data_IF_709378143422
#
_entry.id   IF_709378143422
#
_cell.length_a   1.000
_cell.length_b   1.000
_cell.length_c   1.000
_cell.angle_alpha   90.00
_cell.angle_beta   90.00
_cell.angle_gamma   90.00
#
_symmetry.space_group_name_H-M   'P 1'
#
loop_
_entity.id
_entity.type
_entity.pdbx_description
1 polymer ?
#
# COMPACT_ATOMS: atom_id res chain seq x y z
N UNK A 1 -1.85 -100.96 -48.73
CA UNK A 1 -2.33 -100.49 -47.70
C UNK A 1 -1.73 -99.04 -47.91
N UNK A 2 -2.95 -97.90 -47.89
CA UNK A 2 -2.65 -96.56 -47.51
C UNK A 2 -1.25 -96.00 -48.35
N UNK A 3 -1.66 -95.16 -49.78
CA UNK A 3 -1.06 -93.27 -50.01
C UNK A 3 -2.28 -92.66 -49.47
N UNK A 4 -1.94 -91.67 -49.54
CA UNK A 4 -1.06 -90.31 -50.44
C UNK A 4 -1.20 -89.00 -49.84
N UNK A 5 -0.18 -88.30 -49.98
CA UNK A 5 -0.82 -86.92 -50.50
C UNK A 5 -0.67 -85.79 -49.43
N UNK A 6 -0.15 -84.63 -49.93
CA UNK A 6 0.10 -83.52 -49.11
C UNK A 6 -1.06 -82.42 -49.47
N UNK A 7 -1.11 -80.95 -48.70
CA UNK A 7 -1.54 -79.86 -49.06
C UNK A 7 -2.47 -79.33 -48.59
N UNK A 8 -2.85 -78.19 -48.16
CA UNK A 8 -3.06 -76.57 -48.48
C UNK A 8 -3.97 -75.83 -47.22
N UNK A 9 -3.74 -75.17 -46.92
CA UNK A 9 -3.72 -74.30 -46.14
C UNK A 9 -5.20 -73.17 -46.41
N UNK A 10 -5.96 -72.18 -44.93
CA UNK A 10 -6.86 -70.79 -44.76
C UNK A 10 -8.11 -72.24 -44.56
N UNK A 11 -8.90 -70.39 -43.75
CA UNK A 11 -8.70 -70.01 -42.96
C UNK A 11 -9.72 -69.25 -41.93
N UNK A 12 -10.11 -68.51 -41.23
CA UNK A 12 -11.11 -67.18 -41.08
C UNK A 12 -11.69 -67.61 -39.56
N UNK A 13 -10.76 -66.66 -38.50
CA UNK A 13 -12.07 -65.61 -37.88
C UNK A 13 -13.19 -65.40 -36.77
N UNK A 14 -13.20 -65.13 -35.98
CA UNK A 14 -14.25 -64.33 -35.17
C UNK A 14 -13.13 -64.07 -33.39
N UNK A 15 -13.75 -62.46 -33.06
CA UNK A 15 -12.72 -61.46 -32.37
C UNK A 15 -13.20 -61.10 -30.75
N UNK A 16 -11.59 -61.01 -30.73
CA UNK A 16 -11.76 -59.93 -29.41
C UNK A 16 -12.60 -59.42 -28.33
N UNK A 17 -11.97 -59.62 -26.83
CA UNK A 17 -11.82 -58.55 -25.81
C UNK A 17 -12.48 -57.18 -25.60
N UNK A 18 -12.97 -56.81 -24.70
CA UNK A 18 -12.48 -55.59 -23.68
C UNK A 18 -13.01 -56.02 -22.22
N UNK A 19 -11.96 -55.73 -21.38
CA UNK A 19 -11.87 -55.47 -19.78
C UNK A 19 -12.50 -54.13 -20.19
N UNK A 20 -13.29 -53.44 -18.79
CA UNK A 20 -13.39 -51.98 -18.21
C UNK A 20 -12.61 -51.87 -17.28
N UNK A 21 -12.04 -51.13 -17.87
CA UNK A 21 -10.97 -50.64 -16.88
C UNK A 21 -11.89 -49.06 -16.47
N UNK A 22 -12.16 -49.20 -15.33
CA UNK A 22 -12.85 -47.67 -14.86
C UNK A 22 -11.26 -46.84 -14.79
N UNK A 23 -11.36 -46.05 -15.70
CA UNK A 23 -10.42 -44.62 -15.42
C UNK A 23 -11.31 -43.61 -14.69
N UNK A 24 -10.69 -43.90 -13.09
CA UNK A 24 -11.08 -43.11 -12.60
C UNK A 24 -9.56 -41.60 -12.09
N UNK A 25 -9.69 -40.53 -13.11
CA UNK A 25 -8.88 -39.47 -12.95
C UNK A 25 -8.94 -38.60 -11.99
N UNK A 26 -8.31 -39.06 -10.70
CA UNK A 26 -8.21 -38.14 -9.00
C UNK A 26 -7.55 -37.29 -9.77
N UNK A 27 -7.31 -35.82 -10.26
CA UNK A 27 -6.72 -34.90 -10.11
C UNK A 27 -6.36 -34.49 -8.50
N UNK A 28 -6.06 -34.58 -8.48
CA UNK A 28 -4.91 -33.88 -7.15
C UNK A 28 -4.69 -32.60 -7.49
N UNK A 29 -5.51 -31.54 -8.03
CA UNK A 29 -5.35 -29.93 -7.70
C UNK A 29 -4.29 -29.72 -6.33
N UNK A 30 -3.06 -29.93 -7.03
CA UNK A 30 -2.05 -28.95 -5.84
C UNK A 30 -2.89 -27.82 -5.94
N UNK A 31 -3.11 -27.25 -4.95
CA UNK A 31 -2.99 -26.22 -5.27
C UNK A 31 -2.15 -25.19 -4.88
N UNK A 32 -1.32 -25.24 -6.07
CA UNK A 32 -0.52 -23.73 -6.12
C UNK A 32 -0.97 -22.51 -6.08
N UNK A 33 -1.00 -21.91 -4.95
CA UNK A 33 -0.98 -20.57 -4.80
C UNK A 33 -0.52 -20.49 -5.53
N UNK A 34 -1.98 -19.80 -6.69
CA UNK A 34 -1.85 -18.32 -7.98
C UNK A 34 -0.98 -16.93 -6.94
N UNK A 35 0.12 -16.63 -7.61
CA UNK A 35 0.54 -16.05 -6.87
C UNK A 35 -0.13 -14.94 -8.24
N UNK A 36 -0.82 -13.77 -6.93
CA UNK A 36 -1.42 -12.79 -7.42
C UNK A 36 -0.55 -12.06 -8.66
N UNK A 37 -0.68 -12.00 -9.74
CA UNK A 37 0.06 -11.10 -11.07
C UNK A 37 -0.42 -9.38 -10.24
N UNK A 38 0.60 -8.51 -10.95
CA UNK A 38 0.01 -7.02 -10.69
C UNK A 38 0.18 -6.82 -12.15
N UNK A 39 -0.41 -5.64 -12.51
CA UNK A 39 0.32 -4.85 -13.38
C UNK A 39 0.89 -3.31 -12.93
N UNK A 40 2.06 -3.13 -13.20
CA UNK A 40 2.81 -2.17 -12.74
C UNK A 40 2.46 -0.74 -14.13
N UNK A 41 2.12 0.31 -13.46
CA UNK A 41 2.22 1.56 -14.16
C UNK A 41 2.70 2.58 -13.51
N UNK A 42 3.63 3.46 -14.42
CA UNK A 42 5.05 4.60 -14.02
C UNK A 42 3.66 5.65 -13.90
N UNK A 43 3.29 6.65 -12.68
CA UNK A 43 2.53 7.72 -12.78
C UNK A 43 3.30 9.22 -13.21
N UNK A 44 4.86 9.39 -13.88
CA UNK A 44 5.12 9.55 -14.38
C UNK A 44 5.61 11.11 -13.34
N UNK A 45 5.60 12.28 -13.86
CA UNK A 45 5.79 14.01 -13.13
C UNK A 45 4.73 14.55 -13.63
N UNK A 46 4.18 15.91 -12.89
CA UNK A 46 3.78 16.72 -13.50
C UNK A 46 4.03 17.15 -14.58
N UNK A 47 5.27 17.49 -14.97
CA UNK A 47 6.15 17.78 -16.02
C UNK A 47 5.86 16.98 -17.08
N UNK A 48 5.50 15.73 -17.13
CA UNK A 48 5.45 14.26 -17.77
C UNK A 48 6.88 13.79 -17.94
N UNK A 49 8.01 14.07 -18.15
CA UNK A 49 9.21 13.38 -18.53
C UNK A 49 10.35 13.54 -17.82
N UNK A 50 10.79 13.47 -16.68
CA UNK A 50 12.23 13.52 -15.89
C UNK A 50 11.25 14.49 -14.63
N UNK A 51 12.54 14.67 -13.68
CA UNK A 51 12.34 15.06 -12.37
C UNK A 51 11.89 13.80 -11.25
N UNK A 52 11.80 14.24 -10.14
CA UNK A 52 10.97 13.39 -8.99
C UNK A 52 9.70 13.18 -8.72
N UNK A 53 9.34 11.99 -8.70
CA UNK A 53 7.88 11.76 -7.95
C UNK A 53 8.12 10.78 -7.00
N UNK A 54 7.37 10.83 -6.02
CA UNK A 54 6.84 9.48 -5.57
C UNK A 54 5.73 9.81 -4.37
N UNK A 55 5.34 8.47 -4.46
CA UNK A 55 3.52 7.99 -3.82
C UNK A 55 3.44 8.26 -2.30
N UNK A 56 2.53 8.85 -1.64
CA UNK A 56 2.60 8.71 -0.24
C UNK A 56 0.98 7.52 0.29
N UNK A 57 0.08 7.54 -0.56
CA UNK A 57 -0.69 7.06 -0.18
C UNK A 57 -1.98 7.08 -1.37
N UNK A 58 -3.43 5.94 -1.21
CA UNK A 58 -3.62 5.33 -2.36
C UNK A 58 -5.14 5.09 -1.20
N UNK A 59 -6.37 5.81 -1.69
CA UNK A 59 -7.51 5.41 -2.03
C UNK A 59 -8.22 4.22 -2.42
N UNK A 60 -9.44 3.66 -2.37
CA UNK A 60 -9.95 2.15 -2.45
C UNK A 60 -10.63 2.69 -4.01
N UNK A 61 -10.91 3.80 -4.45
CA UNK A 61 -10.82 4.38 -6.00
C UNK A 61 -10.03 3.89 -6.53
N UNK A 62 -8.79 4.34 -6.49
CA UNK A 62 -6.93 3.88 -6.80
C UNK A 62 -6.48 5.20 -7.33
N UNK A 63 -7.10 6.41 -6.32
CA UNK A 63 -6.57 7.65 -6.37
C UNK A 63 -5.31 7.42 -5.42
N UNK A 64 -4.12 7.80 -5.85
CA UNK A 64 -2.53 8.15 -5.63
C UNK A 64 -2.47 9.54 -5.05
N UNK A 65 -1.85 9.34 -4.12
CA UNK A 65 -1.62 11.21 -3.99
C UNK A 65 0.25 10.81 -3.48
N UNK A 66 0.57 11.80 -3.54
CA UNK A 66 2.24 12.44 -3.23
C UNK A 66 2.87 13.57 -3.73
N UNK A 67 4.16 13.25 -4.30
CA UNK A 67 4.59 14.73 -4.00
C UNK A 67 5.61 14.16 -6.30
N UNK A 68 5.46 15.92 -6.62
CA UNK A 68 6.33 16.05 -7.85
C UNK A 68 6.37 17.03 -8.40
N UNK A 69 7.73 16.87 -9.10
CA UNK A 69 8.21 17.92 -9.67
C UNK A 69 7.46 18.72 -10.65
N UNK A 70 7.02 19.99 -9.92
CA UNK A 70 6.14 20.85 -10.82
C UNK A 70 7.13 21.74 -12.38
N UNK A 71 6.48 22.58 -12.70
CA UNK A 71 7.06 23.41 -13.90
C UNK A 71 7.78 24.87 -13.53
N UNK A 72 8.16 24.74 -12.41
CA UNK A 72 8.73 25.42 -11.58
C UNK A 72 9.68 25.10 -11.25
N UNK A 73 10.18 23.55 -11.17
CA UNK A 73 11.42 23.21 -10.53
C UNK A 73 11.14 22.77 -9.30
N UNK A 74 9.99 23.10 -8.46
CA UNK A 74 9.80 22.77 -6.81
C UNK A 74 8.89 21.50 -6.77
N UNK A 75 9.06 21.42 -5.72
CA UNK A 75 8.33 19.97 -5.47
C UNK A 75 6.88 20.26 -5.31
N UNK A 76 5.56 20.27 -5.98
CA UNK A 76 3.80 19.79 -5.53
C UNK A 76 3.47 18.94 -4.76
N UNK A 77 2.37 19.22 -4.25
CA UNK A 77 1.66 17.77 -3.64
C UNK A 77 0.84 17.54 -5.19
N UNK A 78 0.28 16.30 -5.33
CA UNK A 78 -0.02 15.94 -6.63
C UNK A 78 -0.73 14.68 -6.34
N UNK A 79 -2.09 14.72 -7.21
CA UNK A 79 -2.84 13.57 -7.02
C UNK A 79 -2.77 13.30 -8.48
N UNK A 80 -2.80 11.22 -8.61
CA UNK A 80 -2.84 10.38 -9.77
C UNK A 80 -3.88 9.70 -9.69
N UNK A 81 -4.97 10.05 -10.90
CA UNK A 81 -5.97 8.90 -11.11
C UNK A 81 -5.42 8.42 -12.21
N UNK A 82 -4.85 6.89 -12.39
CA UNK A 82 -4.16 6.29 -13.38
C UNK A 82 -2.75 7.46 -13.42
N UNK A 83 -2.24 7.24 -14.62
CA UNK A 83 -1.42 8.21 -15.47
C UNK A 83 -1.55 9.39 -15.05
N UNK A 84 -2.62 9.93 -15.29
CA UNK A 84 -3.15 11.52 -15.30
C UNK A 84 -2.59 12.15 -13.50
N UNK A 85 -1.49 12.52 -13.73
CA UNK A 85 -0.99 13.86 -12.86
C UNK A 85 -1.88 14.75 -12.98
N UNK A 86 -2.24 15.46 -11.33
CA UNK A 86 -2.86 17.06 -11.15
C UNK A 86 -1.67 17.14 -10.19
N UNK A 87 -2.29 19.18 -10.34
CA UNK A 87 -1.64 19.74 -9.42
C UNK A 87 -2.50 20.15 -8.66
N UNK A 88 -2.26 19.80 -7.11
CA UNK A 88 -2.78 20.33 -6.11
C UNK A 88 -2.45 22.05 -5.43
N UNK A 89 -1.46 22.36 -6.25
CA UNK A 89 -1.17 23.37 -5.77
C UNK A 89 -0.54 23.48 -4.19
N UNK A 90 -0.13 24.74 -3.97
CA UNK A 90 0.25 25.10 -2.93
C UNK A 90 -0.39 26.66 -2.29
N UNK A 91 -0.16 26.66 -0.64
CA UNK A 91 -1.27 27.26 0.02
C UNK A 91 -1.17 28.64 -0.18
N UNK A 92 -1.69 29.16 -1.24
CA UNK A 92 -1.53 30.98 -1.52
C UNK A 92 -0.47 31.10 -2.32
N UNK A 93 -0.56 32.45 -2.56
CA UNK A 93 0.83 33.36 -3.54
C UNK A 93 2.50 32.71 -2.88
N UNK A 94 2.71 32.49 -1.81
CA UNK A 94 3.80 32.82 -1.03
C UNK A 94 4.39 31.04 -0.41
N UNK A 95 3.33 30.08 -0.85
CA UNK A 95 4.14 28.66 -0.95
C UNK A 95 4.46 28.48 -1.84
N UNK A 96 5.71 28.06 -1.89
CA UNK A 96 6.24 27.40 -3.00
C UNK A 96 6.37 26.01 -3.35
N UNK A 97 6.07 25.12 -1.89
CA UNK A 97 6.35 23.89 -2.12
C UNK A 97 5.26 23.24 -1.34
N UNK A 98 4.45 22.03 -1.81
CA UNK A 98 3.59 21.27 -1.28
C UNK A 98 4.20 20.18 -1.39
N UNK A 99 3.57 18.97 -0.20
CA UNK A 99 3.61 17.51 -0.01
C UNK A 99 2.14 17.08 0.35
N UNK A 100 1.38 16.14 -0.19
CA UNK A 100 0.34 15.28 0.16
C UNK A 100 0.37 14.21 0.87
N UNK A 101 -0.15 13.67 2.12
CA UNK A 101 0.49 12.90 3.04
C UNK A 101 -0.44 11.45 2.91
N UNK A 102 -2.07 11.70 2.86
CA UNK A 102 -3.10 11.09 2.82
C UNK A 102 -3.90 12.13 2.41
N UNK A 103 -4.98 10.39 1.68
CA UNK A 103 -5.78 10.75 1.02
C UNK A 103 -7.25 9.57 1.61
N UNK A 104 -8.31 10.01 1.90
CA UNK A 104 -9.55 9.61 1.93
C UNK A 104 -10.36 9.03 1.12
N UNK A 105 -11.55 8.04 1.08
CA UNK A 105 -12.07 7.33 0.15
C UNK A 105 -13.06 8.43 -0.16
N UNK A 106 -13.29 9.45 0.20
CA UNK A 106 -13.80 10.52 -0.91
C UNK A 106 -13.50 11.60 -1.31
N UNK A 107 -11.86 11.10 -1.72
CA UNK A 107 -10.79 12.02 -2.28
C UNK A 107 -10.50 13.68 -1.49
N UNK A 108 -10.61 13.41 -0.27
CA UNK A 108 -10.04 14.57 0.21
C UNK A 108 -8.70 14.24 1.18
N UNK A 109 -7.82 15.05 0.88
CA UNK A 109 -6.23 14.62 0.29
C UNK A 109 -5.82 15.99 1.74
N UNK A 110 -4.45 15.48 2.69
CA UNK A 110 -3.84 15.88 3.02
C UNK A 110 -2.21 15.82 3.45
N UNK A 111 -1.98 17.16 3.93
CA UNK A 111 -0.40 17.42 3.86
C UNK A 111 -0.03 18.08 4.58
N UNK A 112 1.02 19.17 3.85
CA UNK A 112 1.49 20.27 4.41
C UNK A 112 2.31 21.07 2.82
N UNK A 113 2.32 22.42 3.24
CA UNK A 113 3.22 23.42 2.40
C UNK A 113 3.82 24.35 2.99
N UNK A 114 4.81 24.69 2.36
CA UNK A 114 5.51 25.22 2.91
C UNK A 114 6.47 26.42 1.67
N UNK A 115 6.96 27.76 2.01
CA UNK A 115 7.78 29.00 1.08
C UNK A 115 9.04 29.08 1.55
N UNK A 116 9.16 29.48 0.12
CA UNK A 116 11.10 29.76 0.32
C UNK A 116 11.57 31.44 0.76
N UNK A 117 10.64 31.67 1.43
CA UNK A 117 10.74 32.61 2.64
C UNK A 117 11.30 32.80 3.86
N UNK A 118 12.09 33.96 4.63
CA UNK A 118 12.28 33.47 5.93
C UNK A 118 10.78 33.94 6.98
N UNK A 119 10.53 33.18 7.42
CA UNK A 119 9.62 33.60 8.66
C UNK A 119 8.00 33.01 8.17
N UNK A 120 8.00 31.78 7.12
CA UNK A 120 6.79 31.20 6.54
C UNK A 120 6.87 29.90 7.10
N UNK A 121 6.72 29.25 8.16
CA UNK A 121 6.43 27.87 8.97
C UNK A 121 5.68 26.85 8.13
N UNK A 122 6.17 25.99 7.69
CA UNK A 122 5.40 24.92 7.35
C UNK A 122 3.76 24.59 7.87
N UNK A 123 3.12 24.53 7.43
CA UNK A 123 1.14 24.41 7.25
C UNK A 123 0.73 23.66 6.98
N UNK A 124 0.34 23.00 7.84
CA UNK A 124 -0.70 21.72 7.39
C UNK A 124 -1.95 22.17 6.78
N UNK A 125 -2.29 21.57 5.71
CA UNK A 125 -3.12 21.42 4.79
C UNK A 125 -4.47 20.22 4.40
N UNK A 126 -4.97 20.70 3.76
CA UNK A 126 -6.61 19.85 3.60
C UNK A 126 -6.90 20.44 2.16
N UNK A 127 -6.51 19.33 1.38
CA UNK A 127 -7.01 19.79 -0.12
C UNK A 127 -8.65 19.06 -0.22
N UNK A 128 -9.54 19.93 -0.90
CA UNK A 128 -11.14 19.44 -1.44
C UNK A 128 -11.51 20.07 -2.70
N UNK A 129 -10.91 18.86 -3.50
CA UNK A 129 -10.93 19.15 -5.13
C UNK A 129 -9.74 20.42 -5.05
N UNK A 130 -10.40 21.80 -6.00
CA UNK A 130 -9.40 22.76 -5.72
C UNK A 130 -9.39 23.77 -4.68
N UNK A 131 -9.84 23.19 -3.84
CA UNK A 131 -10.13 24.40 -2.36
C UNK A 131 -8.97 23.94 -1.39
N UNK A 132 -7.84 24.56 -1.20
CA UNK A 132 -7.00 24.51 -0.08
C UNK A 132 -7.35 25.32 1.01
N UNK A 133 -7.45 24.63 2.10
CA UNK A 133 -7.48 25.00 3.52
C UNK A 133 -6.65 24.64 4.40
N UNK A 134 -6.14 25.77 5.18
CA UNK A 134 -4.96 25.96 6.24
C UNK A 134 -5.87 25.10 7.40
N UNK A 135 -5.14 23.96 7.43
CA UNK A 135 -5.45 23.17 8.91
C UNK A 135 -5.26 24.45 10.23
N UNK A 136 -5.92 24.79 11.02
CA UNK A 136 -5.61 25.24 12.25
C UNK A 136 -4.29 24.93 13.24
N UNK A 137 -3.54 25.85 13.85
CA UNK A 137 -2.43 25.51 14.58
C UNK A 137 -3.15 26.03 16.24
N UNK A 138 -2.50 25.28 17.16
CA UNK A 138 -2.05 25.20 18.50
C UNK A 138 -1.94 26.94 19.07
N UNK A 139 -3.25 27.13 19.62
CA UNK A 139 -3.14 28.92 20.69
C UNK A 139 -2.07 28.57 21.07
N UNK A 140 -0.56 29.64 20.58
CA UNK A 140 -0.07 29.92 20.78
C UNK A 140 1.71 29.62 20.30
N UNK A 141 1.30 28.60 19.79
CA UNK A 141 2.19 28.02 18.62
C UNK A 141 2.58 29.09 17.46
N UNK A 142 4.36 28.96 16.89
CA UNK A 142 4.11 30.07 15.97
C UNK A 142 5.11 28.89 14.68
N UNK A 143 5.06 27.35 14.90
CA UNK A 143 6.07 26.88 14.60
C UNK A 143 5.50 25.48 13.49
N UNK A 144 5.76 24.89 12.46
CA UNK A 144 5.57 23.96 11.92
C UNK A 144 4.58 23.00 12.17
N UNK A 145 3.34 22.59 11.58
CA UNK A 145 2.36 21.77 11.57
C UNK A 145 2.55 20.98 10.20
N UNK A 146 2.26 19.38 10.38
CA UNK A 146 1.86 18.64 9.30
C UNK A 146 0.79 17.72 9.50
N UNK A 147 -0.09 17.61 8.64
CA UNK A 147 -0.89 16.41 8.55
C UNK A 147 0.05 15.21 7.85
N UNK A 148 -0.56 14.51 8.40
CA UNK A 148 0.13 12.81 7.98
C UNK A 148 -0.90 11.91 7.70
N UNK A 149 -1.93 11.87 7.68
CA UNK A 149 -3.18 11.27 7.83
C UNK A 149 -4.59 11.51 7.93
N UNK A 150 -5.63 10.79 6.91
CA UNK A 150 -6.87 11.38 6.79
C UNK A 150 -7.46 10.13 7.06
N UNK A 151 -8.90 10.03 7.67
CA UNK A 151 -9.99 8.67 7.64
C UNK A 151 -11.01 9.16 6.96
N UNK A 152 -12.03 7.96 6.78
CA UNK A 152 -13.26 8.34 6.00
C UNK A 152 -14.17 9.08 6.60
N UNK A 153 -14.22 9.60 7.44
CA UNK A 153 -15.04 10.48 8.58
C UNK A 153 -14.31 11.76 8.61
N UNK A 154 -13.27 12.64 7.61
CA UNK A 154 -12.54 13.53 7.87
C UNK A 154 -11.87 14.18 9.04
N UNK A 155 -11.74 12.95 9.95
CA UNK A 155 -10.51 13.20 11.32
C UNK A 155 -9.04 12.92 10.46
N UNK A 156 -8.22 13.96 10.94
CA UNK A 156 -6.97 14.18 10.20
C UNK A 156 -5.89 14.04 11.72
N UNK A 157 -4.79 13.01 11.51
CA UNK A 157 -3.59 12.62 12.23
C UNK A 157 -2.36 13.54 12.28
N UNK A 158 -1.47 14.27 12.76
CA UNK A 158 -0.33 15.05 12.62
C UNK A 158 0.43 15.08 13.62
N UNK A 159 1.41 16.34 13.65
CA UNK A 159 2.09 16.81 14.35
C UNK A 159 2.28 18.75 13.95
N UNK A 160 2.17 18.85 15.22
CA UNK A 160 2.10 20.52 15.88
C UNK A 160 3.67 21.08 16.41
N UNK A 161 4.55 21.52 15.82
CA UNK A 161 5.83 22.20 16.97
C UNK A 161 5.65 23.07 17.88
N UNK A 162 5.85 22.77 18.82
CA UNK A 162 5.37 23.84 19.64
C UNK A 162 7.12 24.64 20.07
N UNK A 163 8.23 24.69 20.11
CA UNK A 163 9.28 25.00 20.20
C UNK A 163 9.99 26.35 19.69
N UNK A 164 10.39 27.43 20.58
CA UNK A 164 10.53 28.64 20.21
C UNK A 164 11.86 29.27 19.69
N UNK A 165 12.64 28.79 18.32
CA UNK A 165 13.70 28.70 18.38
C UNK A 165 15.37 28.55 18.83
N UNK A 166 14.70 28.26 19.98
CA UNK A 166 15.82 26.94 20.82
C UNK A 166 15.84 26.15 20.29
N UNK A 167 17.11 25.25 20.65
CA UNK A 167 17.82 23.98 20.35
C UNK A 167 15.98 22.87 20.56
N UNK A 168 15.61 23.02 20.89
CA UNK A 168 14.05 22.00 21.73
C UNK A 168 13.67 21.80 20.93
N UNK A 169 13.23 21.10 19.76
CA UNK A 169 11.91 21.45 18.96
C UNK A 169 11.16 20.21 19.25
N UNK A 170 10.18 20.56 20.19
CA UNK A 170 9.26 20.04 20.64
C UNK A 170 8.25 19.80 19.89
N UNK A 171 7.31 18.35 19.22
CA UNK A 171 6.43 18.46 18.54
C UNK A 171 5.17 17.68 18.92
N UNK A 172 4.09 18.33 18.70
CA UNK A 172 2.82 17.55 19.46
C UNK A 172 1.99 16.61 18.78
N UNK A 173 1.24 15.88 19.07
CA UNK A 173 0.63 14.29 18.14
C UNK A 173 -0.49 15.48 18.34
N UNK A 174 -1.42 15.76 17.11
CA UNK A 174 -2.51 16.70 16.90
C UNK A 174 -3.40 16.10 15.85
N UNK A 175 -4.51 16.05 16.49
CA UNK A 175 -6.24 15.81 15.51
C UNK A 175 -6.64 17.13 15.10
N UNK A 176 -7.10 16.83 14.01
CA UNK A 176 -8.04 18.02 13.42
C UNK A 176 -9.07 17.22 13.42
N UNK A 177 -10.27 17.82 12.82
CA UNK A 177 -12.13 17.34 12.60
C UNK A 177 -12.06 18.99 11.75
N UNK A 178 -11.59 19.14 11.21
CA UNK A 178 -12.03 19.93 9.89
C UNK A 178 -11.12 21.19 10.30
N UNK A 179 -11.37 22.35 10.93
CA UNK A 179 -10.33 23.24 11.49
C UNK A 179 -10.19 23.11 12.68
N UNK A 180 -11.18 22.50 13.94
CA UNK A 180 -11.06 22.46 14.78
C UNK A 180 -9.94 21.63 15.52
N UNK A 181 -8.62 22.29 16.48
CA UNK A 181 -7.47 21.28 16.36
C UNK A 181 -8.21 20.79 18.06
N UNK A 182 -7.45 19.32 17.71
CA UNK A 182 -7.55 18.39 19.41
C UNK A 182 -6.04 18.29 19.58
N UNK A 183 -5.89 18.70 21.10
CA UNK A 183 -4.54 18.25 21.29
C UNK A 183 -4.72 16.80 22.18
N UNK A 184 -4.08 15.94 22.09
CA UNK A 184 -4.13 14.49 23.03
C UNK A 184 -3.46 14.66 24.26
N UNK A 185 -2.98 15.68 25.05
CA UNK A 185 -2.26 16.22 25.96
C UNK A 185 -0.59 15.64 25.83
N UNK A 186 0.05 16.97 26.46
CA UNK A 186 1.61 16.13 26.46
C UNK A 186 1.98 15.16 27.37
N UNK A 187 2.30 14.10 26.72
CA UNK A 187 2.72 12.95 27.68
C UNK A 187 4.36 13.31 28.32
N UNK A 188 4.48 13.69 29.25
CA UNK A 188 5.29 14.33 30.42
C UNK A 188 6.40 15.11 29.90
N UNK A 189 6.29 15.86 28.29
CA UNK A 189 7.54 16.83 27.91
C UNK A 189 7.98 16.33 26.75
N UNK A 190 7.26 15.08 26.45
CA UNK A 190 8.20 14.81 25.31
C UNK A 190 7.65 15.07 24.03
N UNK A 191 8.45 14.85 22.61
CA UNK A 191 7.69 15.21 21.45
C UNK A 191 7.08 14.08 21.36
N UNK A 192 5.68 14.07 20.62
CA UNK A 192 4.97 12.77 20.46
C UNK A 192 4.30 13.28 18.66
N UNK A 193 4.93 12.33 17.73
CA UNK A 193 4.23 12.57 16.25
C UNK A 193 3.10 11.82 15.96
N UNK A 194 1.83 11.56 15.53
CA UNK A 194 1.30 10.84 14.97
C UNK A 194 1.46 10.87 13.61
N UNK A 195 1.43 9.37 12.91
CA UNK A 195 1.36 9.09 11.78
C UNK A 195 0.11 8.51 11.05
N UNK A 196 -0.87 7.76 11.55
CA UNK A 196 -1.76 7.02 10.94
C UNK A 196 -2.95 7.20 12.01
N UNK A 197 -3.87 6.87 11.05
CA UNK A 197 -5.12 7.24 12.11
C UNK A 197 -6.20 6.29 11.01
N UNK A 198 -6.85 5.42 11.91
CA UNK A 198 -7.84 4.30 11.09
C UNK A 198 -9.69 4.94 10.64
N UNK A 199 -10.48 4.16 10.92
CA UNK A 199 -11.91 4.47 10.75
C UNK A 199 -12.49 4.76 11.97
N UNK A 200 -12.49 4.00 13.08
CA UNK A 200 -12.39 4.44 14.71
C UNK A 200 -12.03 5.48 15.28
N UNK A 201 -11.41 6.49 14.29
CA UNK A 201 -10.67 7.11 15.02
C UNK A 201 -9.10 6.99 15.98
N UNK A 202 -8.55 6.00 15.64
CA UNK A 202 -7.60 5.57 16.29
C UNK A 202 -6.09 5.88 15.85
N UNK A 203 -5.54 6.33 16.38
CA UNK A 203 -4.17 6.87 16.56
C UNK A 203 -3.40 6.41 16.26
N UNK A 204 -2.03 6.59 15.56
CA UNK A 204 -0.53 5.64 16.15
C UNK A 204 0.21 6.62 15.53
N UNK A 205 1.70 6.07 16.23
CA UNK A 205 2.67 7.11 16.00
C UNK A 205 4.16 7.09 16.67
N UNK A 206 4.57 8.12 17.31
CA UNK A 206 5.57 7.76 18.41
C UNK A 206 5.97 8.81 19.05
N UNK A 207 6.53 8.79 20.21
CA UNK A 207 6.88 9.59 21.06
C UNK A 207 8.69 9.67 20.69
N UNK A 208 9.22 11.01 20.81
CA UNK A 208 10.82 10.83 20.73
C UNK A 208 11.17 11.84 21.49
N UNK A 209 12.09 10.73 22.12
CA UNK A 209 13.13 11.04 23.53
C UNK A 209 14.29 12.39 23.69
N UNK A 210 14.28 12.95 24.73
CA UNK A 210 15.79 13.85 24.40
C UNK A 210 17.34 13.47 24.12
N UNK A 211 17.29 11.64 23.67
CA UNK A 211 18.67 10.88 23.71
C UNK A 211 18.39 10.46 21.95
N UNK A 212 16.54 10.90 20.95
CA UNK A 212 16.73 10.51 20.04
C UNK A 212 15.63 8.85 19.82
N UNK A 213 16.01 8.67 21.36
CA UNK A 213 15.09 7.03 21.18
C UNK A 213 13.50 7.27 20.76
N UNK A 214 13.11 6.57 20.37
CA UNK A 214 11.94 5.99 20.01
C UNK A 214 10.96 5.25 20.87
N UNK A 215 9.95 5.49 21.40
CA UNK A 215 8.49 4.67 21.37
C UNK A 215 7.48 4.84 20.48
N UNK A 216 7.03 3.48 20.46
CA UNK A 216 5.78 3.39 19.39
C UNK A 216 4.87 3.66 20.32
N UNK A 217 3.71 4.54 19.65
CA UNK A 217 2.43 4.65 20.33
C UNK A 217 1.01 4.58 20.11
N UNK A 218 0.07 4.10 20.93
CA UNK A 218 -1.44 4.06 19.96
C UNK A 218 -2.20 4.64 21.10
N UNK A 219 -3.15 5.93 20.20
CA UNK A 219 -4.31 6.22 20.96
C UNK A 219 -5.81 5.40 21.36
N UNK A 220 -6.32 5.22 21.80
CA UNK A 220 -7.02 3.83 21.69
C UNK A 220 -8.33 4.70 21.39
N UNK A 221 -8.81 6.28 21.53
CA UNK A 221 -10.03 7.11 21.23
C UNK A 221 -10.35 7.68 22.96
N UNK A 222 -9.40 7.13 23.80
CA UNK A 222 -9.25 7.68 25.31
C UNK A 222 -8.24 7.98 25.52
N UNK A 223 -7.20 7.22 25.95
CA UNK A 223 -6.02 6.82 26.40
C UNK A 223 -4.74 6.53 25.38
N UNK A 224 -3.66 6.82 25.80
CA UNK A 224 -2.22 6.32 24.79
C UNK A 224 -1.88 5.17 25.40
N UNK A 225 -1.39 4.69 24.79
CA UNK A 225 -0.75 2.85 25.23
C UNK A 225 0.45 2.94 24.51
N UNK A 226 1.47 2.56 24.83
CA UNK A 226 3.43 2.20 24.87
C UNK A 226 2.98 0.84 23.78
N UNK A 227 3.78 0.97 22.86
CA UNK A 227 3.47 -0.22 21.96
C UNK A 227 5.27 -1.08 22.26
N UNK A 228 5.99 -0.44 22.88
CA UNK A 228 7.51 -0.67 22.61
C UNK A 228 8.39 -0.15 22.02
N UNK A 229 9.61 0.15 21.86
CA UNK A 229 10.51 1.03 21.19
C UNK A 229 10.35 0.41 19.73
N UNK A 230 10.70 1.24 18.94
CA UNK A 230 10.53 1.59 17.67
C UNK A 230 9.62 3.04 17.03
N UNK A 231 8.81 3.34 15.66
CA UNK A 231 8.07 3.87 15.20
C UNK A 231 6.64 3.35 14.69
N UNK A 232 5.22 3.34 15.24
CA UNK A 232 3.98 3.01 14.39
C UNK A 232 3.71 4.04 13.36
N UNK A 233 3.51 3.48 12.26
CA UNK A 233 3.49 4.41 11.04
C UNK A 233 1.83 4.36 10.47
N UNK A 234 1.78 3.15 10.53
CA UNK A 234 0.00 2.95 10.09
C UNK A 234 -0.80 2.02 11.44
N UNK A 235 -2.00 1.48 10.59
CA UNK A 235 -3.31 1.28 11.68
C UNK A 235 -3.92 0.95 10.41
N UNK A 236 -4.89 0.09 10.22
CA UNK A 236 -6.09 -0.71 9.58
C UNK A 236 -7.42 -0.85 10.71
N UNK A 237 -8.92 -0.60 10.10
CA UNK A 237 -9.51 -1.11 10.75
C UNK A 237 -9.97 -1.64 11.68
N UNK A 238 -9.25 -2.96 11.60
CA UNK A 238 -8.91 -3.81 12.66
C UNK A 238 -8.27 -3.95 13.69
N UNK A 239 -7.29 -2.46 13.79
CA UNK A 239 -6.75 -1.97 14.77
C UNK A 239 -5.27 -3.01 14.82
N UNK A 240 -4.86 -3.59 13.41
CA UNK A 240 -3.84 -3.87 13.37
C UNK A 240 -2.81 -2.76 13.20
N UNK A 241 -1.77 -2.75 13.68
CA UNK A 241 -0.89 -1.97 13.96
C UNK A 241 0.88 -2.25 12.91
N UNK A 242 1.24 -1.65 12.21
CA UNK A 242 2.94 -1.55 11.76
C UNK A 242 3.22 -0.17 11.44
N UNK A 243 4.65 -0.71 11.33
CA UNK A 243 6.02 0.23 11.69
C UNK A 243 7.30 -0.67 11.74
N UNK A 244 8.27 0.37 12.50
CA UNK A 244 9.85 -0.73 12.74
C UNK A 244 10.55 0.13 14.08
N UNK A 245 10.97 -1.19 14.22
CA UNK A 245 12.06 -0.63 15.71
C UNK A 245 13.69 -1.80 15.25
N UNK A 246 14.79 -0.65 14.76
CA UNK A 246 15.81 -0.49 14.63
C UNK A 246 16.08 -1.13 13.53
N UNK A 247 15.33 -0.78 11.94
CA UNK A 247 15.39 -1.64 11.17
C UNK A 247 15.07 -3.30 10.93
N UNK A 248 14.24 -3.37 11.93
CA UNK A 248 13.12 -4.70 11.97
C UNK A 248 11.78 -3.87 11.81
N UNK A 249 10.94 -4.23 10.69
CA UNK A 249 9.49 -4.95 10.32
C UNK A 249 8.58 -5.06 11.20
N UNK A 250 7.70 -4.60 11.96
CA UNK A 250 6.65 -5.19 13.30
C UNK A 250 5.40 -5.14 12.70
N UNK A 251 4.29 -6.07 13.02
CA UNK A 251 3.05 -5.64 13.19
C UNK A 251 2.99 -5.75 14.56
N UNK A 252 2.10 -5.38 15.17
CA UNK A 252 1.39 -5.21 16.55
C UNK A 252 -0.09 -5.52 16.67
N UNK A 253 -0.56 -6.11 17.38
CA UNK A 253 -2.01 -6.75 17.45
C UNK A 253 -1.92 -5.71 19.34
N UNK A 254 -3.01 -4.86 19.42
CA UNK A 254 -2.55 -4.41 21.07
C UNK A 254 -1.62 -4.10 21.18
N UNK A 255 -0.86 -4.91 22.73
CA UNK A 255 0.54 -4.78 22.72
C UNK A 255 1.86 -6.22 22.35
N UNK A 256 0.70 -7.00 21.91
CA UNK A 256 1.37 -7.89 21.27
C UNK A 256 2.38 -7.58 19.93
N UNK A 257 3.36 -8.13 20.07
CA UNK A 257 4.73 -7.55 18.88
C UNK A 257 4.66 -8.94 17.71
N UNK A 258 4.55 -8.85 16.46
CA UNK A 258 5.22 -10.67 15.72
C UNK A 258 6.33 -9.29 14.64
N UNK A 259 7.29 -10.05 14.77
CA UNK A 259 8.62 -9.55 13.79
C UNK A 259 7.95 -10.33 12.54
N UNK A 260 8.02 -8.98 11.45
CA UNK A 260 7.92 -9.55 9.93
C UNK A 260 9.53 -9.78 9.24
N UNK A 261 10.45 -8.98 9.99
CA UNK A 261 11.70 -9.18 9.19
C UNK A 261 12.38 -8.48 9.15
N UNK A 262 13.69 -8.27 8.05
CA UNK A 262 14.57 -6.62 8.03
C UNK A 262 13.51 -5.93 7.43
N UNK A 263 13.74 -4.63 7.24
CA UNK A 263 13.18 -3.27 6.94
C UNK A 263 12.04 -2.47 8.11
N UNK A 264 11.49 -1.52 7.03
CA UNK A 264 10.27 -1.04 7.53
C UNK A 264 9.25 -1.29 6.74
N UNK A 265 7.78 -1.43 7.86
CA UNK A 265 6.40 -1.84 7.62
C UNK A 265 5.46 -0.13 7.37
N UNK A 266 5.28 -0.04 5.72
CA UNK A 266 5.02 1.82 6.26
C UNK A 266 3.48 1.79 5.84
N UNK A 267 2.99 0.58 5.56
CA UNK A 267 1.35 0.62 5.33
C UNK A 267 0.68 -0.65 5.44
N UNK A 268 -0.96 -0.76 6.21
CA UNK A 268 -1.75 -2.36 6.26
C UNK A 268 -2.60 -1.96 5.59
N UNK A 269 -3.46 -2.62 5.07
CA UNK A 269 -4.64 -3.00 4.48
C UNK A 269 -5.64 -3.86 5.41
N UNK A 270 -7.06 -3.66 5.30
CA UNK A 270 -7.87 -3.91 6.21
C UNK A 270 -7.73 -5.40 6.05
N UNK A 271 -7.11 -6.18 4.52
CA UNK A 271 -7.01 -7.59 4.55
C UNK A 271 -5.69 -8.10 5.50
N UNK A 272 -5.23 -7.38 5.65
CA UNK A 272 -3.88 -7.79 6.84
C UNK A 272 -2.84 -7.32 6.02
N UNK A 273 -2.66 -7.35 4.87
CA UNK A 273 -1.39 -6.97 3.34
C UNK A 273 -0.97 -6.02 3.80
N UNK A 274 0.90 -6.18 4.21
CA UNK A 274 1.99 -4.84 4.93
C UNK A 274 2.84 -4.71 3.74
N UNK A 275 2.57 -3.24 3.39
CA UNK A 275 4.30 -2.85 2.44
C UNK A 275 5.04 -2.05 3.02
N UNK A 276 6.18 -2.35 2.24
CA UNK A 276 7.14 -1.00 2.95
C UNK A 276 8.64 -1.30 2.26
N UNK A 277 9.19 -1.67 2.79
CA UNK A 277 10.84 -1.30 2.40
C UNK A 277 11.77 -2.13 3.04
N UNK A 278 12.78 -2.34 2.49
CA UNK A 278 14.09 -3.17 2.98
C UNK A 278 15.28 -3.36 2.07
N UNK A 279 15.90 -2.32 2.20
CA UNK A 279 17.74 -2.14 1.97
C UNK A 279 17.30 -1.58 0.70
N UNK A 280 16.53 -0.70 0.49
CA UNK A 280 16.37 0.25 -0.80
C UNK A 280 15.49 -0.63 -1.90
N UNK A 281 14.69 -1.65 -1.48
CA UNK A 281 13.75 -2.54 -2.33
C UNK A 281 12.26 -3.00 -1.68
N UNK A 282 11.25 -2.63 -2.34
CA UNK A 282 9.74 -2.43 -1.91
C UNK A 282 9.68 -4.11 -1.74
N UNK A 283 8.81 -4.56 -0.46
CA UNK A 283 8.21 -5.37 0.20
C UNK A 283 7.31 -5.27 0.35
N UNK A 284 6.58 -6.55 0.10
CA UNK A 284 5.00 -7.32 0.62
C UNK A 284 4.86 -8.20 1.41
N UNK A 285 4.88 -8.16 2.98
CA UNK A 285 4.34 -8.90 3.63
C UNK A 285 2.73 -9.40 3.76
N UNK A 286 2.30 -10.83 3.79
CA UNK A 286 1.07 -11.45 3.82
C UNK A 286 1.37 -12.14 5.14
N UNK A 287 0.48 -12.14 6.17
CA UNK A 287 1.73 -12.04 7.44
C UNK A 287 2.84 -11.98 7.71
N UNK A 288 3.76 -13.41 7.83
CA UNK A 288 4.95 -12.93 8.06
C UNK A 288 6.02 -13.44 6.92
N UNK A 289 4.86 -13.84 5.40
CA UNK A 289 5.93 -13.99 4.46
C UNK A 289 6.24 -12.46 3.71
N UNK A 290 7.06 -12.79 3.38
CA UNK A 290 7.96 -11.33 3.13
C UNK A 290 8.22 -11.81 1.12
N UNK A 291 7.74 -10.65 1.03
CA UNK A 291 7.81 -11.21 -0.88
C UNK A 291 8.47 -9.44 -1.51
N UNK A 292 10.09 -10.03 -2.09
CA UNK A 292 10.01 -8.44 -2.85
C UNK A 292 9.20 -8.34 -4.29
N UNK A 293 8.80 -7.20 -4.15
CA UNK A 293 7.60 -6.75 -5.06
C UNK A 293 8.41 -6.98 -6.66
N UNK A 294 9.72 -6.96 -6.92
CA UNK A 294 10.12 -6.94 -8.02
C UNK A 294 10.15 -7.90 -8.42
N UNK A 295 9.82 -9.03 -7.92
CA UNK A 295 9.41 -10.28 -7.98
C UNK A 295 8.43 -10.74 -9.38
N UNK A 296 7.37 -9.70 -8.84
CA UNK A 296 6.19 -9.59 -9.54
C UNK A 296 5.83 -9.07 -10.72
N UNK A 297 7.03 -8.59 -11.20
CA UNK A 297 6.91 -7.65 -12.70
C UNK A 297 7.40 -8.71 -13.68
N UNK A 298 6.38 -7.80 -14.63
CA UNK A 298 6.49 -8.60 -15.89
C UNK A 298 8.46 -8.39 -16.66
N UNK A 299 8.13 -9.41 -17.57
CA UNK A 299 10.04 -9.02 -18.36
C UNK A 299 9.82 -8.02 -18.88
N UNK A 300 8.73 -7.24 -19.64
CA UNK A 300 8.57 -6.34 -20.06
C UNK A 300 8.80 -4.96 -19.47
N UNK A 301 8.20 -5.02 -18.02
CA UNK A 301 8.74 -3.95 -16.80
C UNK A 301 10.07 -4.46 -16.53
N UNK A 302 10.79 -5.38 -16.48
CA UNK A 302 12.17 -5.38 -15.90
C UNK A 302 12.99 -4.84 -17.19
N UNK A 303 12.78 -5.58 -18.12
CA UNK A 303 13.21 -5.09 -19.60
C UNK A 303 13.52 -4.12 -19.98
N UNK A 304 12.71 -2.80 -19.44
CA UNK A 304 12.47 -1.84 -19.89
C UNK A 304 13.47 -0.58 -18.77
N UNK A 305 13.83 -1.76 -17.38
CA UNK A 305 14.80 -1.35 -16.58
C UNK A 305 14.50 -0.66 -15.23
N UNK A 306 13.09 -0.92 -15.27
CA UNK A 306 11.98 -0.36 -13.54
C UNK A 306 12.87 -1.23 -12.64
N UNK A 307 12.66 -0.15 -11.34
CA UNK A 307 13.21 -1.44 -9.95
C UNK A 307 12.19 -0.73 -8.76
N UNK A 308 11.10 -1.08 -8.44
CA UNK A 308 10.49 -1.01 -6.94
C UNK A 308 11.48 -0.73 -6.16
N UNK A 309 11.96 0.15 -5.43
CA UNK A 309 12.72 0.80 -4.50
C UNK A 309 11.79 0.83 -2.91
N UNK A 310 10.67 1.53 -2.81
CA UNK A 310 9.80 1.21 -1.60
C UNK A 310 8.30 1.30 -1.87
N UNK A 311 7.87 0.84 -1.09
CA UNK A 311 6.18 0.64 -1.31
C UNK A 311 5.76 1.48 0.00
N UNK A 312 4.94 2.48 -0.29
CA UNK A 312 4.49 3.53 1.07
C UNK A 312 2.91 3.67 1.15
N UNK A 313 2.27 2.89 0.07
CA UNK A 313 0.97 2.80 0.60
C UNK A 313 0.15 1.42 -0.15
N UNK A 314 -0.80 0.87 0.42
CA UNK A 314 -1.82 -0.18 -0.07
C UNK A 314 -3.32 0.30 0.57
N UNK A 315 -4.22 -0.55 -0.95
CA UNK A 315 -5.26 -0.40 -0.39
C UNK A 315 -5.97 -1.10 0.04
N UNK A 316 -7.60 -1.13 0.20
CA UNK A 316 -8.51 -2.56 0.69
C UNK A 316 -8.22 -3.38 -0.68
N UNK A 317 -8.25 -3.29 -1.78
CA UNK A 317 -8.16 -3.87 -3.26
C UNK A 317 -6.83 -4.47 -2.97
N UNK A 318 -5.31 -4.37 -2.86
CA UNK A 318 -4.22 -4.56 -3.09
C UNK A 318 -3.65 -3.74 -4.02
N UNK A 319 -4.32 -3.21 -4.25
CA UNK A 319 -3.28 -1.97 -5.27
C UNK A 319 -2.51 -1.39 -4.20
N UNK A 320 -0.67 -1.20 -5.02
CA UNK A 320 0.18 -0.83 -3.93
C UNK A 320 1.13 0.37 -4.95
N UNK A 321 1.12 1.65 -3.78
CA UNK A 321 2.30 2.48 -4.55
C UNK A 321 3.08 2.71 -3.30
N UNK A 322 3.82 3.72 -4.32
CA UNK A 322 5.44 3.87 -3.65
C UNK A 322 6.54 4.64 -4.96
N UNK A 323 7.92 4.32 -4.58
CA UNK A 323 8.50 4.99 -5.54
C UNK A 323 9.82 3.97 -6.49
N UNK A 324 9.49 4.11 -7.36
CA UNK A 324 10.43 3.06 -8.43
C UNK A 324 11.89 3.77 -9.31
N UNK A 325 12.89 3.47 -9.53
CA UNK A 325 13.69 3.95 -10.56
C UNK A 325 14.29 3.24 -11.81
N UNK A 326 14.39 3.53 -12.52
CA UNK A 326 14.61 3.44 -14.19
C UNK A 326 16.01 3.78 -14.45
N UNK A 327 16.82 2.84 -14.55
CA UNK A 327 18.69 3.02 -14.79
C UNK A 327 18.49 3.33 -16.09
N UNK A 328 17.44 3.35 -17.20
CA UNK A 328 17.55 3.02 -18.54
C UNK A 328 17.41 4.84 -19.33
N UNK A 329 15.94 5.06 -18.64
CA UNK A 329 16.15 6.46 -18.18
C UNK A 329 16.25 7.36 -17.27
N UNK A 330 17.68 7.23 -16.51
CA UNK A 330 18.29 7.51 -15.86
C UNK A 330 17.22 8.73 -14.61
N UNK A 331 16.18 7.94 -14.42
CA UNK A 331 15.07 8.20 -13.44
C UNK A 331 15.12 7.44 -12.21
N UNK A 332 15.76 8.51 -11.20
CA UNK A 332 16.23 7.68 -9.70
C UNK A 332 14.81 7.31 -8.82
N UNK A 333 14.05 8.43 -9.10
CA UNK A 333 12.50 7.82 -8.22
C UNK A 333 11.70 8.42 -9.19
N UNK A 334 10.21 7.45 -9.48
CA UNK A 334 8.97 7.90 -9.96
C UNK A 334 7.93 7.37 -9.16
N UNK A 335 6.51 7.99 -8.64
CA UNK A 335 5.94 7.50 -7.97
C UNK A 335 5.26 6.18 -9.37
N UNK A 336 4.70 5.17 -8.56
CA UNK A 336 4.41 3.77 -8.84
C UNK A 336 3.12 3.55 -8.46
N UNK A 337 2.35 2.71 -9.37
CA UNK A 337 0.98 2.09 -9.06
C UNK A 337 0.62 0.44 -9.88
N UNK A 338 0.78 -0.45 -8.63
CA UNK A 338 0.46 -1.51 -9.00
C UNK A 338 -0.43 -1.94 -8.43
N UNK A 339 -1.49 -2.76 -9.55
CA UNK A 339 -2.65 -2.99 -9.51
C UNK A 339 -2.84 -4.39 -9.30
N UNK A 340 -3.88 -5.23 -8.59
CA UNK A 340 -3.92 -6.60 -8.77
C UNK A 340 -4.51 -6.96 -10.28
N UNK A 341 -4.36 -7.92 -10.63
CA UNK A 341 -4.64 -8.35 -11.94
C UNK A 341 -5.59 -9.23 -11.31
N UNK A 342 -7.15 -9.01 -11.56
CA UNK A 342 -8.30 -9.65 -11.26
C UNK A 342 -8.47 -11.28 -11.86
N UNK A 343 -8.19 -12.29 -10.93
CA UNK A 343 -8.38 -13.45 -11.93
C UNK A 343 -9.15 -13.88 -12.96
N UNK A 344 -8.45 -14.17 -13.98
CA UNK A 344 -9.25 -14.15 -15.32
C UNK A 344 -10.55 -14.86 -15.19
N UNK A 345 -11.30 -14.44 -16.22
CA UNK A 345 -12.98 -15.48 -15.48
C UNK A 345 -13.13 -16.66 -15.67
N UNK A 346 -11.66 -17.48 -16.36
CA UNK A 346 -11.85 -18.98 -16.16
C UNK A 346 -12.00 -19.61 -15.52
N UNK A 347 -11.87 -19.27 -14.03
CA UNK A 347 -12.40 -20.20 -12.90
C UNK A 347 -13.67 -20.32 -12.93
N UNK A 348 -14.71 -19.17 -13.15
CA UNK A 348 -15.59 -18.74 -13.07
C UNK A 348 -16.46 -19.76 -14.47
N UNK A 349 -15.58 -19.57 -15.51
CA UNK A 349 -15.72 -20.61 -16.93
C UNK A 349 -15.42 -21.67 -16.33
N UNK A 350 -14.47 -22.09 -16.10
CA UNK A 350 -14.51 -23.71 -15.71
C UNK A 350 -15.32 -24.33 -14.84
N UNK A 351 -16.11 -23.41 -13.48
CA UNK A 351 -16.96 -23.92 -12.88
C UNK A 351 -17.72 -23.66 -13.58
N UNK A 352 -18.38 -22.67 -14.42
CA UNK A 352 -19.88 -23.22 -14.80
C UNK A 352 -19.61 -24.24 -15.94
N UNK A 353 -18.36 -24.73 -16.64
CA UNK A 353 -18.19 -25.92 -17.37
C UNK A 353 -18.70 -27.09 -17.23
N UNK A 354 -18.11 -27.10 -15.74
CA UNK A 354 -17.78 -28.64 -14.78
C UNK A 354 -19.32 -28.53 -14.09
N UNK A 355 -20.44 -27.44 -13.81
CA UNK A 355 -21.60 -27.23 -13.89
C UNK A 355 -22.41 -27.92 -14.71
N UNK A 356 -22.13 -27.36 -15.88
CA UNK A 356 -22.48 -27.80 -17.23
C UNK A 356 -22.45 -29.34 -17.35
N UNK A 357 -21.50 -30.23 -17.45
CA UNK A 357 -21.17 -31.55 -16.99
C UNK A 357 -22.13 -32.03 -16.16
N UNK A 358 -21.54 -31.65 -15.39
CA UNK A 358 -22.37 -32.37 -13.82
C UNK A 358 -24.37 -32.58 -14.35
N UNK A 359 -24.83 -31.56 -14.50
CA UNK A 359 -26.30 -31.80 -14.97
C UNK A 359 -26.10 -32.55 -16.14
N UNK A 360 -25.41 -32.54 -17.40
CA UNK A 360 -25.49 -33.58 -18.45
C UNK A 360 -25.49 -35.00 -17.86
N UNK A 361 -24.40 -35.45 -16.67
CA UNK A 361 -24.32 -36.44 -16.48
C UNK A 361 -25.53 -36.72 -15.88
N UNK A 362 -26.13 -36.19 -14.77
CA UNK A 362 -27.69 -36.38 -13.65
C UNK A 362 -28.30 -36.44 -14.86
N UNK A 363 -28.93 -35.94 -15.73
CA UNK A 363 -29.78 -36.11 -17.15
C UNK A 363 -29.67 -37.46 -18.04
N UNK A 364 -28.97 -37.93 -17.95
CA UNK A 364 -28.31 -39.66 -18.51
C UNK A 364 -28.56 -40.84 -17.55
N UNK A 365 -28.20 -40.47 -16.31
CA UNK A 365 -28.42 -41.33 -15.44
C UNK A 365 -29.90 -41.57 -14.95
N UNK A 366 -30.64 -40.74 -15.65
CA UNK A 366 -32.53 -40.44 -15.44
C UNK A 366 -33.40 -40.91 -16.59
N UNK A 367 -32.09 -41.54 -17.59
CA UNK A 367 -32.97 -42.38 -18.70
C UNK A 367 -32.74 -43.69 -18.78
#
# INVERSE_FOLDING_TARGET
MEGEKINTVFVKSSPRFIHLVTASILFAASSQAIAVAYTFTDLGTLVGRGGFSAAYDINNAGQVVGESTALDDTSHATLWNGAAATDLGALGPSADFSVARGINNAGQVVGYAYGHGDGIPTQAVLWNGADITELGRLPGVRYPNIASAINDSGQIAGSSGLGDDSSDFFSQATLWNGTTVTTFGVMGGLATNAHGINNSGQVVGQIVENDDSRTAIFWDGTVWHTLGNGTAYAINDSGQIVGEDSGTAILWEGTARTILGSGTAYAINDSGQIVGEDSGTAILWDGTAASDLNSLLDAGTIGAGWVLTSASGINDNGAIVGAASNSRLGIISHAFLMTPVPEPEIHAMLLAGLGVVGFMARRRKRR
#
